data_IF_863194711422
#
_entry.id   IF_863194711422
#
_cell.length_a   1.000
_cell.length_b   1.000
_cell.length_c   1.000
_cell.angle_alpha   90.00
_cell.angle_beta   90.00
_cell.angle_gamma   90.00
#
_symmetry.space_group_name_H-M   'P 1'
#
loop_
_entity.id
_entity.type
_entity.pdbx_description
1 polymer ?
#
# COMPACT_ATOMS: atom_id res chain seq x y z
N UNK A 1 11.99 0.01 11.94
CA UNK A 1 10.97 0.99 11.45
C UNK A 1 11.05 0.59 9.68
N UNK A 2 9.78 0.54 9.17
CA UNK A 2 9.89 0.13 7.68
C UNK A 2 10.34 1.08 6.72
N UNK A 3 11.10 0.75 6.10
CA UNK A 3 11.84 1.41 4.90
C UNK A 3 11.00 0.91 3.54
N UNK A 4 10.43 1.54 2.76
CA UNK A 4 11.36 3.11 2.51
C UNK A 4 10.38 4.18 3.22
N UNK A 5 10.62 5.57 3.24
CA UNK A 5 10.28 6.61 3.78
C UNK A 5 9.10 6.72 3.29
N UNK A 6 7.91 7.44 3.51
CA UNK A 6 6.93 8.09 2.82
C UNK A 6 7.38 8.81 2.09
N UNK A 7 8.41 9.77 2.28
CA UNK A 7 8.84 11.04 1.26
C UNK A 7 9.48 10.42 -0.10
N UNK A 8 10.06 8.51 -0.32
CA UNK A 8 10.37 8.65 -1.36
C UNK A 8 8.81 7.60 -1.99
N UNK A 9 7.49 7.74 -1.24
CA UNK A 9 6.40 7.33 -2.06
C UNK A 9 6.05 8.38 -2.24
N UNK A 10 5.72 9.61 -1.65
CA UNK A 10 4.76 10.70 -2.03
C UNK A 10 5.50 11.45 -3.50
N UNK A 11 5.14 11.44 -4.37
CA UNK A 11 5.79 12.95 -5.19
C UNK A 11 4.91 14.09 -4.74
N UNK A 12 5.96 15.25 -4.82
CA UNK A 12 5.70 16.59 -4.21
C UNK A 12 4.28 16.94 -4.04
N UNK A 13 3.23 16.78 -4.95
CA UNK A 13 2.38 16.72 -4.71
C UNK A 13 1.00 15.76 -4.48
N UNK A 14 1.14 14.47 -3.74
CA UNK A 14 0.06 14.19 -3.14
C UNK A 14 0.00 14.31 -1.54
N UNK A 15 -1.00 13.96 -1.62
CA UNK A 15 -1.72 14.36 -0.15
C UNK A 15 -1.31 12.67 0.94
N UNK A 16 -0.62 12.89 1.86
CA UNK A 16 -0.24 12.32 2.93
C UNK A 16 -1.42 11.21 3.30
N UNK A 17 -2.88 11.43 3.27
CA UNK A 17 -4.06 11.18 3.63
C UNK A 17 -4.73 10.36 2.14
N UNK A 18 -4.10 10.42 0.91
CA UNK A 18 -4.33 9.65 -0.02
C UNK A 18 -3.11 8.16 0.00
N UNK A 19 -2.14 8.78 0.59
CA UNK A 19 -1.34 7.23 0.69
C UNK A 19 -2.06 6.47 1.92
N UNK A 20 -1.84 6.94 2.89
CA UNK A 20 -2.58 6.13 3.76
C UNK A 20 -4.09 5.47 3.30
N UNK A 21 -4.85 5.93 3.05
CA UNK A 21 -6.17 5.59 1.88
C UNK A 21 -5.85 4.57 1.28
N UNK A 22 -4.89 4.75 0.53
CA UNK A 22 -4.27 3.60 -0.74
C UNK A 22 -3.68 2.53 -0.17
N UNK A 23 -2.87 2.42 0.76
CA UNK A 23 -2.06 1.61 1.37
C UNK A 23 -2.85 0.64 2.04
N UNK A 24 -4.19 1.07 2.92
CA UNK A 24 -5.25 0.52 3.31
C UNK A 24 -5.84 -0.29 2.66
N UNK A 25 -6.25 0.09 1.83
CA UNK A 25 -7.17 -0.38 0.25
C UNK A 25 -6.09 -1.54 0.14
N UNK A 26 -5.22 -1.40 -0.84
CA UNK A 26 -4.39 -2.57 -0.93
C UNK A 26 -3.79 -3.48 0.61
N UNK A 27 -3.89 -3.11 1.52
CA UNK A 27 -3.68 -3.91 2.29
C UNK A 27 -4.96 -4.83 2.84
N UNK A 28 -5.64 -4.23 2.35
CA UNK A 28 -6.92 -5.71 2.79
C UNK A 28 -7.05 -6.57 1.31
N UNK A 29 -6.59 -6.05 0.25
CA UNK A 29 -6.60 -7.18 -1.02
C UNK A 29 -5.53 -7.90 -0.93
N UNK A 30 -4.86 -7.73 -0.28
CA UNK A 30 -3.33 -8.65 0.15
C UNK A 30 -4.06 -9.52 1.21
N UNK A 31 -4.29 -9.73 2.17
CA UNK A 31 -5.38 -9.90 3.11
C UNK A 31 -6.48 -10.76 2.87
N UNK A 32 -6.97 -10.39 1.96
CA UNK A 32 -8.21 -11.39 0.97
C UNK A 32 -7.73 -12.40 0.63
N UNK A 33 -6.49 -11.98 -0.85
CA UNK A 33 -5.58 -12.91 -1.40
C UNK A 33 -4.61 -13.83 -0.54
N UNK A 34 -4.35 -13.67 0.23
CA UNK A 34 -3.81 -14.35 1.31
C UNK A 34 -4.59 -15.46 2.09
N UNK A 35 -5.72 -15.17 2.32
CA UNK A 35 -6.92 -15.92 2.92
C UNK A 35 -7.61 -17.02 2.00
N UNK A 36 -7.49 -16.62 0.43
CA UNK A 36 -8.26 -17.37 -0.58
C UNK A 36 -7.38 -18.50 -0.95
N UNK A 37 -5.78 -17.72 -0.74
CA UNK A 37 -4.65 -19.16 -0.95
C UNK A 37 -4.54 -19.91 0.59
N UNK A 38 -5.36 -20.01 1.28
CA UNK A 38 -4.74 -20.41 2.33
C UNK A 38 -3.43 -20.16 3.03
N UNK A 39 -2.92 -19.17 3.06
CA UNK A 39 -1.86 -18.83 3.12
C UNK A 39 -0.96 -18.41 4.84
N UNK A 40 -0.55 -18.79 5.25
CA UNK A 40 -0.61 -18.22 6.45
C UNK A 40 0.42 -16.49 6.58
N UNK A 41 -0.13 -15.22 7.48
CA UNK A 41 -0.37 -14.15 7.51
C UNK A 41 1.12 -13.96 8.12
N UNK A 42 2.17 -14.38 7.28
CA UNK A 42 3.63 -14.43 7.97
C UNK A 42 4.26 -13.21 7.94
N UNK A 43 4.01 -12.36 6.52
CA UNK A 43 4.38 -11.15 6.40
C UNK A 43 2.91 -10.05 6.55
N UNK A 44 2.66 -9.62 7.32
CA UNK A 44 1.87 -8.09 7.76
C UNK A 44 1.46 -7.43 6.13
N UNK A 45 0.54 -7.65 6.25
CA UNK A 45 -0.19 -7.26 4.59
C UNK A 45 0.18 -5.71 4.08
N UNK A 46 -0.34 -4.65 5.74
CA UNK A 46 0.51 -3.10 5.25
C UNK A 46 2.01 -3.07 4.66
N UNK A 47 2.89 -4.27 5.32
CA UNK A 47 3.93 -3.81 5.01
C UNK A 47 4.10 -3.97 3.70
N UNK A 48 3.79 -5.72 2.79
CA UNK A 48 4.12 -5.49 1.43
C UNK A 48 3.24 -4.45 0.80
N UNK A 49 2.03 -3.82 1.26
CA UNK A 49 1.12 -2.62 0.75
C UNK A 49 2.53 -1.84 0.36
N UNK A 50 3.01 -1.09 1.13
CA UNK A 50 3.89 -0.07 1.72
C UNK A 50 5.30 -0.20 0.43
N UNK A 51 5.55 -1.38 0.62
CA UNK A 51 6.64 -1.90 -0.63
C UNK A 51 5.93 -1.81 -2.00
N UNK A 52 5.20 -2.54 -2.40
CA UNK A 52 4.46 -2.20 -3.62
C UNK A 52 3.92 -0.61 -3.79
N UNK A 53 3.31 0.27 -3.46
CA UNK A 53 3.64 1.54 -3.38
C UNK A 53 4.73 2.16 -3.52
N UNK A 54 5.83 1.62 -2.71
CA UNK A 54 7.28 2.17 -3.18
C UNK A 54 7.93 2.00 -3.79
N UNK A 55 7.60 0.73 -4.33
CA UNK A 55 8.37 0.28 -5.78
C UNK A 55 7.82 0.88 -7.06
N UNK A 56 6.78 1.63 -7.33
CA UNK A 56 6.06 2.09 -7.88
C UNK A 56 5.36 1.33 -9.03
N UNK A 57 4.57 0.21 -8.28
CA UNK A 57 3.92 -0.55 -9.30
C UNK A 57 2.64 -0.36 -8.84
N UNK A 58 2.05 0.44 -8.12
CA UNK A 58 0.78 1.11 -8.15
C UNK A 58 0.68 2.54 -7.58
N UNK A 59 0.02 3.51 -8.24
CA UNK A 59 -0.06 4.60 -8.72
C UNK A 59 -1.13 4.99 -7.67
N UNK A 60 -1.34 5.63 -6.78
CA UNK A 60 -2.70 6.63 -6.34
C UNK A 60 -3.43 7.47 -7.25
N UNK A 61 -4.55 6.81 -7.84
CA UNK A 61 -5.20 7.99 -8.47
C UNK A 61 -6.70 8.45 -8.04
N UNK A 62 -6.76 9.58 -7.63
CA UNK A 62 -7.88 10.44 -6.85
C UNK A 62 -8.41 10.62 -8.40
N UNK A 63 -9.75 10.05 -8.47
CA UNK A 63 -11.09 10.46 -9.07
C UNK A 63 -11.63 11.02 -8.65
N UNK A 64 -11.50 12.49 -8.90
CA UNK A 64 -12.45 13.37 -8.66
C UNK A 64 -13.34 13.41 -9.61
N UNK A 65 -14.40 13.07 -9.32
CA UNK A 65 -15.78 13.49 -10.45
C UNK A 65 -16.05 14.83 -10.24
#
# INVERSE_FOLDING_TARGET
MLRPAVNQIISKNESCYSLVIAVAKRAREIADELYEKGETLEEKPVKTAVEELASGKYKIVSTLE
#
